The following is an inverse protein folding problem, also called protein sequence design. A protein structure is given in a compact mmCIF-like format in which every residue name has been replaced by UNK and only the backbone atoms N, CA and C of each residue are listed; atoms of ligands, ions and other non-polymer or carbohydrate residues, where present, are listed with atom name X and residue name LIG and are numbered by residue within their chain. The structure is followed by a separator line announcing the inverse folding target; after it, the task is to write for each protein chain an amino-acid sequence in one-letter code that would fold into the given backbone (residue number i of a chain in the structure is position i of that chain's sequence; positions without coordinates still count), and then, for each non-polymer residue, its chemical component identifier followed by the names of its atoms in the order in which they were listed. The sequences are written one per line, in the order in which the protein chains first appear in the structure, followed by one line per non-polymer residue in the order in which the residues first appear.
data_IF_735962074937
#
_entry.id   IF_735962074937
#
_cell.length_a   1.000
_cell.length_b   1.000
_cell.length_c   1.000
_cell.angle_alpha   90.00
_cell.angle_beta   90.00
_cell.angle_gamma   90.00
#
_symmetry.space_group_name_H-M   'P 1'
#
loop_
_entity.id
_entity.type
_entity.pdbx_description
1 polymer ?
#
# COMPACT_ATOMS: atom_id res chain seq x y z
N UNK A 1 -28.27 -30.83 -15.16
CA UNK A 1 -28.35 -29.36 -14.32
C UNK A 1 -26.55 -29.17 -14.00
N UNK A 2 -26.07 -28.98 -14.61
CA UNK A 2 -24.41 -28.68 -14.44
C UNK A 2 -24.25 -27.49 -13.50
N UNK A 3 -24.13 -28.11 -12.08
CA UNK A 3 -24.28 -26.91 -10.79
C UNK A 3 -22.39 -26.22 -10.73
N UNK A 4 -21.63 -26.33 -11.56
CA UNK A 4 -20.36 -25.67 -11.90
C UNK A 4 -20.22 -24.54 -12.35
N UNK A 5 -20.92 -23.68 -12.52
CA UNK A 5 -20.68 -22.48 -13.02
C UNK A 5 -19.05 -22.44 -13.17
N UNK A 6 -18.25 -22.16 -14.14
CA UNK A 6 -17.23 -21.96 -13.71
C UNK A 6 -16.97 -20.19 -13.26
N UNK A 7 -16.79 -20.18 -12.34
CA UNK A 7 -16.64 -18.64 -11.55
C UNK A 7 -15.30 -18.11 -12.35
N UNK A 8 -15.56 -17.03 -13.56
CA UNK A 8 -14.39 -16.73 -14.13
C UNK A 8 -13.67 -15.57 -13.10
N UNK A 9 -12.89 -14.91 -12.62
CA UNK A 9 -12.61 -13.61 -11.82
C UNK A 9 -12.89 -12.59 -12.91
N UNK A 10 -13.67 -11.52 -12.30
CA UNK A 10 -13.90 -10.28 -13.46
C UNK A 10 -12.92 -9.29 -13.42
N UNK A 11 -12.99 -8.69 -14.57
CA UNK A 11 -11.64 -8.18 -14.62
C UNK A 11 -11.14 -6.66 -14.08
N UNK A 12 -11.89 -6.40 -12.92
CA UNK A 12 -11.56 -5.98 -11.74
C UNK A 12 -10.78 -6.95 -11.23
N UNK A 13 -10.85 -7.71 -10.84
CA UNK A 13 -10.27 -9.20 -9.97
C UNK A 13 -8.96 -9.09 -10.37
N UNK A 14 -8.80 -9.15 -11.67
CA UNK A 14 -7.62 -9.49 -12.35
C UNK A 14 -6.90 -8.42 -12.09
N UNK A 15 -7.49 -7.22 -12.28
CA UNK A 15 -6.45 -5.48 -12.25
C UNK A 15 -6.31 -5.54 -11.23
N UNK A 16 -6.94 -6.04 -9.89
CA UNK A 16 -6.83 -5.63 -8.59
C UNK A 16 -5.86 -6.44 -7.88
N UNK A 17 -5.21 -7.84 -8.59
CA UNK A 17 -4.59 -8.95 -8.42
C UNK A 17 -3.15 -8.29 -9.11
N UNK A 18 -3.04 -7.99 -10.38
CA UNK A 18 -1.84 -7.29 -11.23
C UNK A 18 -1.48 -5.88 -10.28
N UNK A 19 -1.95 -5.22 -9.94
CA UNK A 19 -1.82 -4.09 -9.17
C UNK A 19 -1.55 -4.44 -7.53
N UNK A 20 -1.93 -5.59 -6.76
CA UNK A 20 -1.41 -5.76 -5.71
C UNK A 20 0.22 -6.69 -5.61
N UNK A 21 0.14 -7.02 -6.96
CA UNK A 21 1.39 -7.73 -7.10
C UNK A 21 2.60 -6.51 -7.46
N UNK A 22 1.94 -6.03 -7.98
CA UNK A 22 2.94 -4.65 -8.60
C UNK A 22 3.16 -4.09 -7.24
N UNK A 23 2.59 -3.84 -6.25
CA UNK A 23 3.08 -3.03 -5.27
C UNK A 23 3.39 -3.74 -4.14
N UNK A 24 3.69 -4.85 -4.04
CA UNK A 24 4.22 -5.96 -3.25
C UNK A 24 5.46 -5.80 -3.52
N UNK A 25 5.90 -6.32 -5.35
CA UNK A 25 6.92 -6.27 -5.36
C UNK A 25 7.93 -5.15 -5.39
N UNK A 26 7.22 -3.91 -5.62
CA UNK A 26 8.00 -2.55 -5.06
C UNK A 26 7.84 -2.39 -3.64
N UNK A 27 7.09 -2.62 -3.11
CA UNK A 27 7.07 -2.87 -1.75
C UNK A 27 8.48 -3.61 -0.60
N UNK A 28 8.61 -4.87 -1.54
CA UNK A 28 10.30 -5.71 -1.34
C UNK A 28 11.15 -5.38 -1.94
N UNK A 29 11.59 -4.15 -2.76
CA UNK A 29 12.62 -3.74 -3.32
C UNK A 29 13.76 -3.08 -2.11
N UNK A 30 14.82 -4.04 -2.15
CA UNK A 30 16.35 -4.32 -0.91
C UNK A 30 16.44 -2.42 -0.58
N UNK A 31 16.49 -2.00 -1.62
CA UNK A 31 16.81 -0.08 -1.44
C UNK A 31 15.88 0.47 -0.37
N UNK A 32 14.67 0.21 0.08
CA UNK A 32 13.80 0.65 0.91
C UNK A 32 14.69 0.49 2.54
N UNK A 33 15.32 -1.02 2.42
CA UNK A 33 15.40 -1.55 3.89
C UNK A 33 16.88 -1.15 4.11
N UNK A 34 17.89 -0.91 2.96
CA UNK A 34 19.37 -0.67 2.91
C UNK A 34 19.47 0.97 3.08
N UNK A 35 18.76 1.75 2.01
CA UNK A 35 19.43 2.94 1.92
C UNK A 35 18.12 3.70 2.86
N UNK A 36 16.94 3.37 2.72
CA UNK A 36 16.33 4.78 3.48
C UNK A 36 15.73 4.47 4.93
N UNK A 37 16.43 3.56 5.55
CA UNK A 37 16.11 3.48 7.23
C UNK A 37 15.18 2.44 7.44
N UNK A 38 14.47 1.74 6.84
CA UNK A 38 13.20 1.22 6.68
C UNK A 38 13.60 -0.38 7.49
N UNK A 39 13.02 -0.42 8.50
CA UNK A 39 13.32 -1.94 9.62
C UNK A 39 12.55 -2.91 8.75
N UNK A 40 14.04 -4.09 8.47
CA UNK A 40 13.48 -5.37 7.44
C UNK A 40 13.06 -6.38 8.46
N UNK A 41 11.66 -5.94 8.79
CA UNK A 41 11.05 -7.09 10.20
C UNK A 41 9.49 -7.43 8.86
N UNK A 42 8.82 -7.82 9.55
CA UNK A 42 7.17 -8.14 9.17
C UNK A 42 6.48 -7.25 9.24
N UNK A 43 6.78 -6.39 9.99
CA UNK A 43 5.56 -5.15 10.59
C UNK A 43 6.18 -4.13 9.34
N UNK A 44 7.90 -4.42 9.21
CA UNK A 44 7.86 -3.01 8.65
C UNK A 44 7.85 -3.22 6.70
N UNK A 45 8.14 -4.78 6.13
CA UNK A 45 7.14 -5.42 5.34
C UNK A 45 6.37 -4.99 4.74
N UNK A 46 5.35 -5.08 6.02
CA UNK A 46 3.98 -4.94 5.99
C UNK A 46 3.54 -3.32 5.21
N UNK A 47 4.37 -2.27 6.17
CA UNK A 47 4.04 -1.00 6.29
C UNK A 47 4.71 -0.54 4.75
N UNK A 48 5.78 -1.22 4.59
CA UNK A 48 5.91 -0.90 2.60
C UNK A 48 5.23 -0.84 1.76
N UNK A 49 4.00 -2.11 2.31
CA UNK A 49 2.88 -2.47 1.19
C UNK A 49 1.96 -1.52 1.35
N UNK A 50 1.69 -1.16 2.73
CA UNK A 50 0.44 -0.24 3.36
C UNK A 50 0.59 1.16 2.08
N UNK A 51 1.89 1.81 2.13
CA UNK A 51 2.34 2.89 1.65
C UNK A 51 1.94 2.49 -0.06
N UNK A 52 2.52 1.53 -1.14
CA UNK A 52 1.52 1.56 -2.15
C UNK A 52 0.31 1.39 -2.46
N UNK A 53 0.10 0.56 -1.69
CA UNK A 53 -1.66 0.14 -1.53
C UNK A 53 -2.56 1.59 -1.29
N UNK A 54 -2.09 2.68 -0.24
CA UNK A 54 -2.10 3.82 -0.21
C UNK A 54 -2.28 4.79 -1.68
N UNK A 55 -1.42 5.02 -1.92
CA UNK A 55 -0.86 5.90 -3.20
C UNK A 55 -1.90 4.86 -4.55
N UNK A 56 -2.15 4.07 -4.95
CA UNK A 56 -3.03 3.56 -5.74
C UNK A 56 -4.42 3.73 -5.16
N UNK A 57 -4.80 3.55 -4.07
CA UNK A 57 -6.41 4.14 -3.24
C UNK A 57 -6.95 5.28 -3.77
N UNK A 58 -5.49 5.81 -3.31
CA UNK A 58 -5.31 7.69 -3.60
C UNK A 58 -6.02 7.89 -4.98
N UNK A 59 -5.32 7.06 -5.85
CA UNK A 59 -5.49 7.35 -7.04
C UNK A 59 -6.78 7.25 -8.00
N UNK A 60 -7.40 5.46 -7.11
CA UNK A 60 -8.59 5.53 -7.71
C UNK A 60 -10.11 6.33 -6.66
N UNK A 61 -9.86 6.71 -5.88
CA UNK A 61 -10.55 7.98 -5.08
C UNK A 61 -10.70 8.73 -6.09
N UNK A 62 -9.88 9.49 -6.85
CA UNK A 62 -10.30 10.35 -7.99
C UNK A 62 -11.64 10.07 -9.13
N UNK A 63 -11.51 9.07 -9.45
CA UNK A 63 -12.74 8.72 -10.71
C UNK A 63 -13.45 7.39 -9.59
N UNK A 64 -13.69 7.72 -8.38
CA UNK A 64 -14.53 6.82 -7.40
C UNK A 64 -15.94 5.90 -8.44
N UNK A 65 -16.46 6.81 -9.25
CA UNK A 65 -17.91 6.12 -9.97
C UNK A 65 -17.10 4.43 -10.67
N UNK A 66 -15.76 4.83 -11.60
CA UNK A 66 -15.40 4.08 -12.77
C UNK A 66 -14.25 2.72 -11.77
N UNK A 67 -13.88 3.12 -10.39
CA UNK A 67 -13.01 2.84 -10.13
C UNK A 67 -13.21 2.18 -8.42
N UNK A 68 -14.58 1.86 -8.56
CA UNK A 68 -15.14 1.65 -6.73
C UNK A 68 -14.64 0.01 -6.85
N UNK A 69 -15.07 -0.91 -7.82
CA UNK A 69 -15.23 -2.30 -7.76
C UNK A 69 -13.94 -2.60 -7.81
N UNK A 70 -12.70 -1.97 -8.42
CA UNK A 70 -11.13 -2.14 -8.35
C UNK A 70 -10.40 -2.10 -6.95
N UNK A 71 -10.79 -1.02 -6.22
CA UNK A 71 -10.55 -0.55 -5.14
C UNK A 71 -11.16 -1.60 -4.00
N UNK A 72 -12.59 -1.67 -3.65
CA UNK A 72 -12.73 -3.03 -3.33
C UNK A 72 -11.92 -4.26 -3.39
N UNK A 73 -11.64 -4.66 -4.45
CA UNK A 73 -10.97 -5.99 -4.76
C UNK A 73 -9.58 -6.18 -4.64
N UNK A 74 -8.98 -4.68 -5.01
CA UNK A 74 -7.51 -4.26 -4.24
C UNK A 74 -7.81 -4.70 -2.78
N UNK A 75 -8.45 -3.68 -2.14
CA UNK A 75 -8.48 -4.23 -0.58
C UNK A 75 -8.64 -5.95 -0.21
N UNK A 76 -9.99 -6.13 -0.76
CA UNK A 76 -10.24 -7.56 0.14
C UNK A 76 -8.62 -8.40 -0.80
N UNK A 77 -8.40 -8.12 -1.62
CA UNK A 77 -7.02 -9.09 -1.83
C UNK A 77 -5.86 -8.67 -0.92
N UNK A 78 -5.62 -7.45 -0.62
CA UNK A 78 -4.64 -7.00 0.49
C UNK A 78 -4.58 -8.28 1.79
N UNK A 79 -6.37 -8.06 2.39
CA UNK A 79 -6.93 -8.34 3.62
C UNK A 79 -6.41 -10.02 3.67
N UNK A 80 -6.87 -10.67 2.80
CA UNK A 80 -6.83 -11.97 2.52
C UNK A 80 -5.17 -12.26 2.26
N UNK A 81 -4.26 -11.98 1.40
CA UNK A 81 -2.96 -11.96 1.66
C UNK A 81 -2.65 -11.88 3.17
N UNK A 82 -3.02 -10.90 3.58
CA UNK A 82 -2.40 -10.65 5.28
C UNK A 82 -3.23 -11.53 6.36
N UNK A 83 -4.27 -11.97 5.80
CA UNK A 83 -4.76 -12.88 7.05
C UNK A 83 -4.02 -14.60 6.40
N UNK A 84 -3.59 -14.87 5.09
CA UNK A 84 -2.88 -16.41 4.96
C UNK A 84 -1.30 -15.89 5.70
N UNK A 85 -1.09 -14.94 5.79
CA UNK A 85 0.61 -14.81 6.10
C UNK A 85 0.53 -14.88 7.74
N UNK A 86 -0.09 -14.42 8.45
CA UNK A 86 -0.12 -14.59 9.50
C UNK A 86 -0.89 -16.52 10.45
N UNK A 87 -1.89 -16.41 9.53
CA UNK A 87 -1.86 -18.30 9.82
C UNK A 87 -0.61 -18.72 9.17
N UNK A 88 0.07 -18.54 7.95
CA UNK A 88 1.85 -19.20 7.95
C UNK A 88 2.33 -19.85 8.91
N UNK A 89 2.16 -18.16 9.54
CA UNK A 89 4.03 -17.32 10.71
C UNK A 89 2.66 -18.43 11.99
N UNK A 90 2.39 -19.53 11.92
CA UNK A 90 1.43 -19.85 13.29
C UNK A 90 0.78 -19.44 13.89
N UNK A 91 0.04 -18.13 13.32
CA UNK A 91 -0.83 -17.67 14.61
C UNK A 91 -1.94 -18.69 13.95
N UNK A 92 -2.86 -18.85 15.72
CA UNK A 92 -3.42 -19.99 15.43
C UNK A 92 -4.99 -19.02 15.53
N UNK A 93 -5.87 -19.63 15.39
CA UNK A 93 -7.10 -19.59 14.67
C UNK A 93 -7.95 -18.52 15.72
N UNK A 94 -7.85 -18.86 16.84
CA UNK A 94 -8.53 -18.15 18.03
C UNK A 94 -7.68 -16.74 18.14
N UNK A 95 -6.46 -16.29 17.67
CA UNK A 95 -6.05 -15.20 17.99
C UNK A 95 -5.55 -14.42 16.39
N UNK A 96 -6.09 -15.02 15.33
CA UNK A 96 -5.58 -14.66 13.73
C UNK A 96 -6.85 -13.35 14.02
N UNK A 97 -8.03 -13.81 14.16
CA UNK A 97 -9.36 -12.73 14.08
C UNK A 97 -8.57 -10.93 14.36
N UNK A 98 -8.20 -11.35 15.98
CA UNK A 98 -8.15 -10.27 16.71
C UNK A 98 -6.64 -9.40 15.61
N UNK A 99 -6.03 -10.10 15.77
CA UNK A 99 -4.88 -9.27 15.23
C UNK A 99 -4.86 -8.84 13.28
N UNK A 100 -6.02 -9.56 12.79
CA UNK A 100 -6.76 -8.91 11.31
C UNK A 100 -7.20 -7.98 11.89
N UNK A 101 -7.87 -7.63 12.81
CA UNK A 101 -8.55 -6.21 13.17
C UNK A 101 -7.80 -5.31 13.63
N UNK A 102 -6.75 -5.39 14.16
CA UNK A 102 -5.87 -4.70 14.84
C UNK A 102 -4.97 -4.37 13.75
N UNK A 103 -4.62 -5.02 12.46
CA UNK A 103 -4.13 -4.77 11.61
C UNK A 103 -4.66 -3.92 10.41
N UNK A 104 -6.05 -4.28 10.14
CA UNK A 104 -7.13 -3.03 9.78
C UNK A 104 -7.33 -2.04 10.24
N UNK A 105 -7.60 -1.82 11.56
CA UNK A 105 -7.58 -0.34 12.32
C UNK A 105 -6.04 0.69 11.62
N UNK A 106 -4.93 -0.32 11.86
CA UNK A 106 -3.31 0.35 11.69
C UNK A 106 -3.72 1.01 10.16
N UNK A 107 -4.05 -0.05 9.07
CA UNK A 107 -4.30 0.20 7.86
C UNK A 107 -5.09 1.60 7.67
N UNK A 108 -6.32 1.66 8.39
CA UNK A 108 -7.39 2.76 7.90
C UNK A 108 -6.77 4.36 8.59
N UNK A 109 -5.77 3.72 9.66
CA UNK A 109 -4.85 5.21 10.41
C UNK A 109 -4.09 5.55 9.47
N UNK A 110 -3.09 4.62 8.95
CA UNK A 110 -2.47 5.47 7.59
C UNK A 110 -3.17 5.68 6.55
N UNK A 111 -4.00 4.86 5.84
CA UNK A 111 -4.70 5.13 4.49
C UNK A 111 -4.76 7.04 4.96
N UNK A 112 -5.71 7.24 6.01
CA UNK A 112 -6.21 8.68 6.32
C UNK A 112 -4.94 9.64 6.51
N UNK A 113 -3.90 9.22 7.66
CA UNK A 113 -3.05 9.91 7.58
C UNK A 113 -2.04 10.13 6.44
N UNK A 114 -1.49 9.54 5.59
CA UNK A 114 -0.84 9.87 4.38
C UNK A 114 -2.03 10.35 3.10
N UNK A 115 -3.21 10.20 3.31
CA UNK A 115 -4.22 10.74 2.31
C UNK A 115 -4.31 12.13 2.74
N UNK A 116 -4.19 12.84 4.06
CA UNK A 116 -4.03 14.05 4.81
C UNK A 116 -2.78 14.89 4.26
N UNK A 117 -1.40 13.62 4.54
CA UNK A 117 -0.05 14.40 4.51
C UNK A 117 0.34 14.83 2.90
N UNK A 118 -0.43 14.14 2.31
CA UNK A 118 -0.29 14.17 0.66
C UNK A 118 -1.41 15.60 -0.07
N UNK A 119 -2.18 15.79 0.37
CA UNK A 119 -3.41 16.80 0.42
C UNK A 119 -1.91 18.35 -0.48
N UNK A 120 -3.16 18.67 -1.30
CA UNK A 120 -2.10 19.68 -1.85
C UNK A 120 -2.11 21.26 -0.70
N UNK A 121 -3.12 21.13 0.50
CA UNK A 121 -2.74 22.21 1.47
C UNK A 121 -2.45 21.73 2.44
N UNK A 122 -1.83 20.97 2.44
CA UNK A 122 -0.85 19.73 3.60
C UNK A 122 0.01 20.73 4.33
N UNK A 123 0.59 20.67 5.45
CA UNK A 123 1.43 21.82 6.18
C UNK A 123 2.98 21.22 5.98
N UNK A 124 3.42 22.04 5.23
CA UNK A 124 5.49 21.38 5.58
C UNK A 124 5.81 20.46 6.47
N UNK A 125 6.10 19.53 6.04
CA UNK A 125 6.42 18.46 7.26
C UNK A 125 5.55 17.67 7.51
N UNK A 126 4.30 17.56 6.97
CA UNK A 126 3.28 16.30 6.98
C UNK A 126 3.34 14.98 6.86
N UNK A 127 3.77 14.73 5.55
CA UNK A 127 4.31 13.23 5.60
C UNK A 127 5.47 12.75 6.45
N UNK A 128 6.25 13.60 6.43
CA UNK A 128 7.50 13.38 7.42
C UNK A 128 6.91 12.80 8.86
N UNK A 129 6.17 13.70 9.16
CA UNK A 129 5.75 13.37 10.71
C UNK A 129 4.86 12.32 10.33
N UNK A 130 3.91 11.77 9.50
CA UNK A 130 3.50 10.74 9.69
C UNK A 130 4.01 9.32 8.70
N UNK A 131 4.91 9.66 8.43
CA UNK A 131 6.04 8.27 8.38
C UNK A 131 6.54 8.16 9.33
N UNK A 132 7.18 9.03 10.44
CA UNK A 132 7.78 8.92 11.65
C UNK A 132 7.28 7.83 12.32
N UNK A 133 5.79 8.76 12.66
CA UNK A 133 4.82 7.93 13.35
C UNK A 133 4.02 6.46 13.06
N UNK A 134 4.08 6.46 11.61
CA UNK A 134 3.49 5.17 10.97
C UNK A 134 5.04 3.88 10.54
N UNK A 135 5.81 4.63 9.62
CA UNK A 135 6.82 3.34 9.27
C UNK A 135 7.97 3.36 9.84
N UNK A 136 8.31 4.35 10.76
CA UNK A 136 9.38 4.59 11.60
C UNK A 136 9.17 4.25 13.23
N UNK A 137 8.09 3.92 13.38
CA UNK A 137 7.53 4.12 14.77
C UNK A 137 8.47 3.05 16.06
N UNK A 138 9.29 2.41 15.65
CA UNK A 138 10.14 1.73 16.04
C UNK A 138 11.64 2.00 16.10
N UNK A 139 11.84 3.12 14.76
CA UNK A 139 13.23 3.56 14.99
C UNK A 139 13.45 4.84 14.86
N UNK A 140 14.70 5.27 14.77
CA UNK A 140 15.16 6.64 14.38
C UNK A 140 16.25 6.98 13.45
N UNK A 141 15.20 7.30 12.28
CA UNK A 141 15.68 7.11 11.01
C UNK A 141 16.29 8.77 10.70
N UNK A 142 17.44 8.96 10.28
CA UNK A 142 17.78 10.76 10.13
C UNK A 142 17.00 11.54 9.65
N UNK A 143 17.36 12.65 9.28
CA UNK A 143 15.62 13.62 8.75
C UNK A 143 16.06 13.54 7.20
N UNK A 144 17.02 12.97 6.18
CA UNK A 144 17.20 12.78 5.46
C UNK A 144 16.81 11.47 5.00
N UNK A 145 16.57 10.37 5.66
CA UNK A 145 15.69 9.17 5.06
C UNK A 145 14.32 9.63 5.23
N UNK A 146 14.08 10.00 6.22
CA UNK A 146 12.77 10.09 6.30
C UNK A 146 12.00 11.01 4.71
N UNK A 147 12.65 11.93 4.79
CA UNK A 147 12.81 13.25 3.61
C UNK A 147 12.98 12.52 2.22
N UNK A 148 13.67 11.53 2.04
CA UNK A 148 13.39 10.96 0.90
C UNK A 148 12.79 9.74 0.42
N UNK A 149 12.00 9.21 1.74
CA UNK A 149 10.91 8.15 1.04
C UNK A 149 9.94 9.18 1.03
N UNK A 150 9.58 10.67 1.97
CA UNK A 150 8.44 11.74 1.78
C UNK A 150 8.77 12.04 0.34
N UNK A 151 9.63 12.55 -0.26
CA UNK A 151 9.80 12.75 -1.57
C UNK A 151 9.35 11.86 -2.42
N UNK A 152 10.06 11.00 -2.15
CA UNK A 152 9.18 9.52 -2.62
C UNK A 152 7.72 9.19 -3.31
N UNK A 153 6.92 9.29 -2.16
CA UNK A 153 5.48 9.47 -2.06
C UNK A 153 5.10 10.30 -2.78
N UNK A 154 5.45 11.29 -2.61
CA UNK A 154 5.13 12.52 -3.28
C UNK A 154 5.01 12.75 -4.95
N UNK A 155 6.05 12.07 -5.40
CA UNK A 155 6.60 11.55 -6.72
C UNK A 155 5.48 10.67 -7.32
N UNK A 156 5.54 9.65 -5.93
CA UNK A 156 4.49 8.19 -7.02
C UNK A 156 2.97 8.71 -6.97
N UNK A 157 2.69 9.58 -5.88
CA UNK A 157 1.55 10.27 -5.64
C UNK A 157 1.14 10.60 -6.84
N UNK A 158 2.15 11.90 -7.60
CA UNK A 158 1.71 12.91 -8.36
C UNK A 158 1.68 12.01 -9.92
N UNK A 159 3.05 11.03 -10.21
CA UNK A 159 2.70 10.33 -11.24
C UNK A 159 1.49 9.10 -11.19
N UNK A 160 1.19 8.53 -10.12
CA UNK A 160 0.01 8.20 -10.19
C UNK A 160 -1.25 8.70 -10.95
N UNK A 161 -1.36 9.92 -9.99
CA UNK A 161 -2.94 10.76 -10.40
C UNK A 161 -2.68 11.29 -11.85
N UNK A 162 -1.50 11.10 -12.84
CA UNK A 162 -1.65 10.93 -14.13
C UNK A 162 -2.22 10.23 -14.72
N UNK A 163 -2.17 9.16 -14.15
CA UNK A 163 -2.71 7.83 -15.11
C UNK A 163 -3.80 7.84 -15.35
N UNK A 164 -4.16 7.61 -16.66
CA UNK A 164 -5.70 7.46 -16.73
C UNK A 164 -6.42 6.25 -16.30
N UNK A 165 -7.41 6.69 -16.03
CA UNK A 165 -8.48 5.88 -15.63
C UNK A 165 -8.67 3.97 -15.88
N UNK A 166 -8.63 4.49 -17.50
CA UNK A 166 -8.26 2.68 -17.88
C UNK A 166 -7.35 1.89 -17.84
N UNK A 167 -6.16 2.48 -17.75
CA UNK A 167 -4.41 2.13 -17.75
C UNK A 167 -4.63 1.42 -16.47
N UNK A 168 -5.19 2.15 -15.38
CA UNK A 168 -5.22 1.37 -14.01
C UNK A 168 -6.14 0.25 -14.01
N UNK A 169 -7.55 0.46 -14.42
CA UNK A 169 -7.96 -0.53 -14.48
C UNK A 169 -7.55 -1.53 -15.34
N UNK A 170 -6.52 -1.31 -16.18
CA UNK A 170 -6.10 -2.43 -17.10
C UNK A 170 -4.48 -2.61 -16.53
N UNK A 171 -4.71 -2.37 -15.23
CA UNK A 171 -3.14 -2.64 -14.57
C UNK A 171 -1.56 -2.06 -14.83
N UNK A 172 -1.89 -1.26 -15.82
CA UNK A 172 -0.79 -0.60 -16.39
C UNK A 172 -0.07 0.66 -15.42
N UNK A 173 0.38 -0.15 -14.61
CA UNK A 173 0.39 1.20 -13.41
C UNK A 173 2.50 1.05 -13.51
N UNK A 174 3.22 1.56 -13.05
CA UNK A 174 4.66 1.22 -12.54
C UNK A 174 5.23 2.23 -11.56
N UNK A 175 5.54 1.98 -10.96
CA UNK A 175 6.63 2.67 -9.14
C UNK A 175 7.71 3.08 -9.90
N UNK A 176 8.04 4.44 -9.72
CA UNK A 176 9.58 4.40 -9.84
C UNK A 176 10.22 3.91 -8.84
N UNK A 177 11.38 4.22 -8.94
CA UNK A 177 12.98 3.52 -8.25
C UNK A 177 12.67 4.13 -6.97
N UNK A 178 12.74 3.27 -5.79
CA UNK A 178 13.39 3.44 -4.18
C UNK A 178 14.59 4.54 -4.17
N UNK A 179 14.20 5.35 -3.16
CA UNK A 179 15.84 6.64 -3.30
C UNK A 179 17.04 5.36 -2.74
N UNK A 180 18.01 6.08 -3.44
CA UNK A 180 19.22 5.90 -2.98
C UNK A 180 19.85 7.04 -1.96
N UNK A 181 19.58 6.78 -1.40
CA UNK A 181 20.09 8.10 0.15
C UNK A 181 21.92 7.38 0.30
N UNK A 182 22.60 8.19 -0.26
CA UNK A 182 24.17 7.28 0.67
C UNK A 182 24.56 8.11 1.69
#
# INVERSE_FOLDING_TARGET
MDLLRHFRPSPFEIAARQLYIAAVEQARNPLFYQSCGVPDTPDGRFDMIVIHVVLLLRRMKQDREATSALSQALFDLMFADMDQNLREMGVGDVSVGPRIKAMAKNFYGRLAAYDQALAADAPEGALEAALRRNLYRKSAPSIDLVAAVADYMRREAEALAAVATDDLCRAAVRFGTPPAVS
#
